data_IF_313714492696
#
_entry.id   IF_313714492696
#
_cell.length_a   1.000
_cell.length_b   1.000
_cell.length_c   1.000
_cell.angle_alpha   90.00
_cell.angle_beta   90.00
_cell.angle_gamma   90.00
#
_symmetry.space_group_name_H-M   'P 1'
#
loop_
_entity.id
_entity.type
_entity.pdbx_description
1 polymer ?
#
# COMPACT_ATOMS: atom_id res chain seq x y z
N UNK A 1 35.36 38.06 -24.45
CA UNK A 1 34.33 37.28 -25.11
C UNK A 1 34.56 35.92 -24.95
N UNK A 2 35.62 35.25 -24.36
CA UNK A 2 35.23 34.05 -24.35
C UNK A 2 35.01 33.71 -22.67
N UNK A 3 35.25 34.34 -22.03
CA UNK A 3 34.47 34.27 -20.41
C UNK A 3 33.37 34.73 -20.13
N UNK A 4 32.89 35.29 -21.07
CA UNK A 4 31.15 36.11 -20.97
C UNK A 4 30.19 34.67 -21.35
N UNK A 5 31.15 33.81 -22.08
CA UNK A 5 30.22 32.59 -22.62
C UNK A 5 30.43 31.81 -21.88
N UNK A 6 31.47 31.37 -20.88
CA UNK A 6 31.28 30.36 -19.83
C UNK A 6 30.34 30.30 -18.96
N UNK A 7 29.93 31.40 -18.33
CA UNK A 7 29.20 31.67 -16.88
C UNK A 7 27.57 31.38 -17.50
N UNK A 8 26.96 32.15 -18.45
CA UNK A 8 25.91 31.07 -18.74
C UNK A 8 26.22 29.91 -19.27
N UNK A 9 27.15 29.76 -19.85
CA UNK A 9 27.15 27.79 -19.91
C UNK A 9 27.26 26.97 -18.90
N UNK A 10 27.93 27.30 -18.02
CA UNK A 10 27.90 26.60 -16.46
C UNK A 10 26.27 26.81 -15.89
N UNK A 11 26.15 28.05 -15.85
CA UNK A 11 24.74 28.19 -15.21
C UNK A 11 23.56 26.98 -15.85
N UNK A 12 23.65 27.53 -16.88
CA UNK A 12 22.46 26.57 -18.07
C UNK A 12 22.58 25.11 -17.59
N UNK A 13 23.95 24.37 -17.33
CA UNK A 13 24.58 23.19 -17.02
C UNK A 13 24.00 22.41 -15.76
N UNK A 14 24.33 23.61 -14.74
CA UNK A 14 23.71 23.24 -13.40
C UNK A 14 22.35 23.48 -13.50
N UNK A 15 21.35 23.98 -13.78
CA UNK A 15 20.56 24.08 -14.02
C UNK A 15 19.31 22.64 -14.73
N UNK A 16 20.36 21.97 -15.49
CA UNK A 16 20.06 21.06 -16.23
C UNK A 16 19.72 19.87 -15.25
N UNK A 17 20.83 20.24 -14.35
CA UNK A 17 21.20 19.25 -13.70
C UNK A 17 20.39 18.89 -12.48
N UNK A 18 19.64 20.31 -11.75
CA UNK A 18 18.94 20.43 -11.22
C UNK A 18 17.73 19.69 -11.67
N UNK A 19 17.41 20.33 -12.34
CA UNK A 19 15.93 19.79 -13.22
C UNK A 19 15.52 18.25 -13.43
N UNK A 20 17.03 17.28 -13.63
CA UNK A 20 17.25 15.65 -13.83
C UNK A 20 16.76 15.44 -12.77
N UNK A 21 17.38 16.05 -11.21
CA UNK A 21 17.37 15.51 -10.18
C UNK A 21 15.85 15.69 -9.70
N UNK A 22 15.14 16.27 -9.66
CA UNK A 22 14.12 16.98 -9.41
C UNK A 22 13.44 16.23 -10.61
N UNK A 23 13.46 15.82 -11.34
CA UNK A 23 12.40 14.69 -12.42
C UNK A 23 12.46 13.45 -12.07
N UNK A 24 13.76 12.92 -11.78
CA UNK A 24 14.07 11.61 -11.02
C UNK A 24 13.37 11.48 -9.58
N UNK A 25 13.30 12.44 -8.49
CA UNK A 25 12.59 12.51 -7.21
C UNK A 25 11.33 12.41 -7.05
N UNK A 26 10.60 13.29 -8.31
CA UNK A 26 9.18 13.32 -8.52
C UNK A 26 8.95 11.63 -9.18
N UNK A 27 9.11 11.20 -10.13
CA UNK A 27 9.04 10.03 -10.81
C UNK A 27 8.94 9.16 -10.02
N UNK A 28 9.95 8.69 -8.69
CA UNK A 28 10.35 7.54 -7.61
C UNK A 28 8.57 8.08 -6.68
N UNK A 29 8.89 9.36 -5.97
CA UNK A 29 7.74 9.83 -5.55
C UNK A 29 6.43 9.22 -5.90
N UNK A 30 6.17 9.50 -7.39
CA UNK A 30 4.98 9.14 -8.08
C UNK A 30 4.57 7.80 -8.13
N UNK A 31 5.42 6.71 -8.43
CA UNK A 31 5.75 5.31 -8.62
C UNK A 31 5.54 5.00 -6.99
N UNK A 32 5.69 4.81 -5.90
CA UNK A 32 6.13 4.93 -4.57
C UNK A 32 4.53 4.87 -4.17
N UNK A 33 4.11 6.46 -4.16
CA UNK A 33 2.66 6.95 -4.54
C UNK A 33 1.35 5.62 -5.03
N UNK A 34 1.39 5.87 -6.33
CA UNK A 34 0.43 4.61 -6.69
C UNK A 34 0.89 3.40 -6.02
N UNK A 35 1.56 2.54 -5.59
CA UNK A 35 2.05 1.31 -5.12
C UNK A 35 1.69 1.52 -3.74
N UNK A 36 1.54 2.18 -2.62
CA UNK A 36 0.69 2.64 -1.61
C UNK A 36 -0.84 2.80 -1.49
N UNK A 37 -1.26 3.41 -2.86
CA UNK A 37 -2.52 3.69 -3.35
C UNK A 37 -3.10 1.90 -4.00
N UNK A 38 -2.26 1.26 -4.60
CA UNK A 38 -2.44 -0.25 -4.63
C UNK A 38 -2.59 -1.35 -3.78
N UNK A 39 -1.70 -1.07 -2.64
CA UNK A 39 -1.96 -1.89 -1.27
C UNK A 39 -3.01 -1.11 -0.61
N UNK A 40 -3.30 -0.12 -0.39
CA UNK A 40 -4.55 0.52 0.11
C UNK A 40 -5.88 -0.34 -0.27
N UNK A 41 -5.64 -0.11 -1.65
CA UNK A 41 -7.19 -0.51 -2.33
C UNK A 41 -7.50 -2.25 -2.12
N UNK A 42 -6.27 -3.14 -2.05
CA UNK A 42 -5.90 -4.44 -1.72
C UNK A 42 -6.30 -5.01 -0.06
N UNK A 43 -6.35 -4.03 0.94
CA UNK A 43 -6.42 -3.70 2.05
C UNK A 43 -7.81 -3.66 2.03
N UNK A 44 -8.49 -2.81 1.55
CA UNK A 44 -9.77 -2.63 2.05
C UNK A 44 -10.69 -3.26 0.88
N UNK A 45 -10.25 -4.22 -0.02
CA UNK A 45 -11.08 -4.76 -0.80
C UNK A 45 -11.04 -6.76 -0.06
N UNK A 46 -9.68 -7.01 0.67
CA UNK A 46 -10.12 -7.97 1.33
C UNK A 46 -10.98 -7.42 2.94
N UNK A 47 -11.04 -6.34 3.24
CA UNK A 47 -11.92 -5.96 4.64
C UNK A 47 -13.16 -6.29 4.12
N UNK A 48 -13.77 -5.47 3.15
CA UNK A 48 -15.20 -5.77 2.07
C UNK A 48 -15.70 -6.98 2.56
N UNK A 49 -14.43 -8.07 1.51
CA UNK A 49 -14.96 -9.15 1.13
C UNK A 49 -15.31 -9.88 2.34
N UNK A 50 -14.22 -10.17 3.76
CA UNK A 50 -14.16 -10.72 4.65
C UNK A 50 -15.51 -9.79 5.58
N UNK A 51 -15.94 -8.95 5.24
CA UNK A 51 -16.71 -8.58 6.38
C UNK A 51 -18.41 -8.73 6.01
N UNK A 52 -18.82 -8.91 4.38
CA UNK A 52 -19.66 -9.74 3.60
C UNK A 52 -19.87 -11.15 4.05
N UNK A 53 -18.38 -11.75 4.16
CA UNK A 53 -18.37 -13.33 3.90
C UNK A 53 -19.07 -13.66 5.86
N UNK A 54 -18.26 -12.72 6.59
CA UNK A 54 -18.75 -12.73 8.35
C UNK A 54 -20.35 -12.38 8.63
N UNK A 55 -20.65 -11.23 7.52
CA UNK A 55 -22.62 -11.01 7.86
C UNK A 55 -23.45 -12.27 7.03
N UNK A 56 -22.96 -13.13 6.00
CA UNK A 56 -23.45 -14.38 5.67
C UNK A 56 -23.54 -15.18 6.40
N UNK A 57 -22.42 -15.64 7.58
CA UNK A 57 -22.08 -16.39 8.52
C UNK A 57 -23.33 -16.02 10.24
N UNK A 58 -23.62 -14.70 10.21
CA UNK A 58 -24.42 -14.25 10.76
C UNK A 58 -26.01 -14.40 10.60
N UNK A 59 -26.28 -14.37 8.77
CA UNK A 59 -27.88 -14.58 8.74
C UNK A 59 -28.03 -16.47 8.60
N UNK A 60 -26.86 -16.82 8.31
CA UNK A 60 -26.38 -18.99 8.50
C UNK A 60 -27.02 -18.92 9.57
N UNK A 61 -26.51 -18.14 10.97
CA UNK A 61 -26.64 -18.74 12.38
C UNK A 61 -28.43 -18.58 12.79
N UNK A 62 -28.85 -17.34 12.31
CA UNK A 62 -30.54 -17.03 12.38
C UNK A 62 -31.19 -17.98 11.75
N UNK A 63 -30.66 -18.51 10.08
CA UNK A 63 -31.47 -19.13 9.63
C UNK A 63 -32.11 -20.78 10.35
N UNK A 64 -30.43 -21.17 10.47
CA UNK A 64 -30.27 -22.64 11.06
C UNK A 64 -30.84 -22.40 12.27
N UNK A 65 -31.14 -22.17 13.04
CA UNK A 65 -31.73 -21.87 14.59
C UNK A 65 -33.79 -21.90 13.99
N UNK A 66 -34.03 -21.36 12.79
CA UNK A 66 -35.22 -20.96 12.34
C UNK A 66 -35.57 -22.70 11.93
N UNK A 67 -34.50 -23.53 10.87
CA UNK A 67 -34.43 -24.26 10.48
C UNK A 67 -34.74 -26.02 10.85
N UNK A 68 -34.39 -25.46 12.31
CA UNK A 68 -34.87 -26.95 13.24
C UNK A 68 -36.38 -27.31 13.36
N UNK A 69 -37.42 -26.28 13.33
CA UNK A 69 -39.02 -26.67 13.31
C UNK A 69 -39.81 -26.78 11.81
N UNK A 70 -38.51 -27.09 10.84
CA UNK A 70 -39.18 -27.40 9.03
C UNK A 70 -39.40 -28.51 8.97
N UNK A 71 -40.21 -28.43 7.80
CA UNK A 71 -39.90 -29.93 7.17
C UNK A 71 -38.61 -29.84 6.24
N UNK A 72 -38.39 -31.02 5.49
CA UNK A 72 -37.66 -31.38 4.94
C UNK A 72 -37.96 -30.45 2.65
N UNK A 73 -39.05 -30.66 2.64
CA UNK A 73 -39.34 -29.32 1.78
C UNK A 73 -39.41 -28.23 1.50
N UNK A 74 -39.38 -27.64 2.67
CA UNK A 74 -39.27 -25.99 3.26
C UNK A 74 -37.95 -25.76 3.10
N UNK A 75 -37.02 -26.36 3.57
CA UNK A 75 -35.55 -26.53 3.80
C UNK A 75 -35.31 -26.72 2.14
N UNK A 76 -35.56 -27.57 1.38
CA UNK A 76 -35.50 -27.74 -0.06
C UNK A 76 -35.90 -26.65 -0.56
N UNK A 77 -36.97 -26.12 -0.79
CA UNK A 77 -37.43 -24.70 -1.46
C UNK A 77 -37.25 -23.69 -0.90
N UNK A 78 -36.43 -23.64 0.20
CA UNK A 78 -35.54 -22.30 0.78
C UNK A 78 -34.11 -22.33 -0.06
N UNK A 79 -33.58 -23.81 0.33
CA UNK A 79 -32.18 -23.46 -0.45
C UNK A 79 -32.42 -23.66 -1.70
N UNK A 80 -33.40 -23.67 -3.12
CA UNK A 80 -33.32 -23.45 -4.25
C UNK A 80 -33.67 -21.78 -3.98
N UNK A 81 -34.30 -21.63 -3.82
CA UNK A 81 -35.10 -19.81 -3.73
C UNK A 81 -33.64 -19.00 -3.32
N UNK A 82 -32.94 -19.74 -2.41
CA UNK A 82 -31.74 -18.66 -1.89
C UNK A 82 -30.43 -19.10 -3.11
N UNK A 83 -30.46 -19.65 -3.79
CA UNK A 83 -28.94 -20.21 -4.65
C UNK A 83 -28.26 -18.80 -4.96
N UNK A 84 -29.02 -17.75 -5.01
CA UNK A 84 -28.40 -16.66 -5.02
C UNK A 84 -26.85 -16.31 -4.03
N UNK A 85 -27.76 -16.11 -2.51
CA UNK A 85 -26.43 -15.93 -1.85
C UNK A 85 -25.43 -17.26 -1.51
N UNK A 86 -25.98 -18.31 -1.60
CA UNK A 86 -24.82 -19.19 -1.81
C UNK A 86 -23.76 -18.58 -3.00
N UNK A 87 -24.16 -18.47 -3.91
CA UNK A 87 -23.17 -18.73 -5.17
C UNK A 87 -22.12 -17.21 -4.46
N UNK A 88 -22.80 -16.45 -3.85
CA UNK A 88 -22.11 -14.82 -3.25
C UNK A 88 -21.01 -15.54 -2.93
N UNK A 89 -21.34 -16.34 -1.04
CA UNK A 89 -20.53 -16.84 -0.37
C UNK A 89 -19.23 -17.77 -1.13
N UNK A 90 -19.51 -18.28 -1.85
CA UNK A 90 -18.35 -19.04 -2.70
C UNK A 90 -17.52 -18.04 -3.56
N UNK A 91 -18.24 -17.10 -4.39
CA UNK A 91 -17.72 -16.17 -4.93
C UNK A 91 -16.68 -15.38 -3.82
N UNK A 92 -17.03 -14.84 -2.40
CA UNK A 92 -16.21 -14.13 -1.82
C UNK A 92 -15.11 -14.75 -1.27
N UNK A 93 -15.80 -16.34 -1.14
CA UNK A 93 -14.24 -17.13 -0.58
C UNK A 93 -13.85 -17.38 -1.69
N UNK A 94 -13.79 -17.37 -2.58
CA UNK A 94 -12.98 -17.33 -3.80
C UNK A 94 -12.23 -15.91 -4.05
N UNK A 95 -12.52 -15.14 -3.82
CA UNK A 95 -12.13 -13.84 -4.06
C UNK A 95 -10.90 -13.43 -2.82
N UNK A 96 -11.41 -14.07 -1.64
CA UNK A 96 -10.78 -13.66 -0.81
C UNK A 96 -9.33 -14.67 -0.72
N UNK A 97 -9.33 -15.82 -1.24
CA UNK A 97 -8.25 -17.06 -1.53
C UNK A 97 -7.44 -16.17 -2.76
N UNK A 98 -7.70 -15.93 -3.80
CA UNK A 98 -7.48 -15.33 -4.56
C UNK A 98 -6.12 -14.04 -4.00
N UNK A 99 -6.77 -12.79 -3.19
CA UNK A 99 -6.21 -11.76 -2.66
C UNK A 99 -4.81 -12.46 -1.54
N UNK A 100 -5.42 -13.68 -0.94
CA UNK A 100 -3.98 -13.94 -0.25
C UNK A 100 -2.94 -14.64 -1.18
N UNK A 101 -1.78 -14.30 0.03
CA UNK A 101 -0.82 -14.87 -0.38
C UNK A 101 -0.41 -16.21 0.50
N UNK A 102 -0.40 -17.59 0.00
CA UNK A 102 -0.40 -18.83 -0.06
C UNK A 102 0.33 -19.19 1.18
N UNK A 103 2.01 -18.58 1.25
CA UNK A 103 2.93 -19.02 2.54
C UNK A 103 2.92 -18.12 3.17
N UNK A 104 2.15 -16.28 3.21
CA UNK A 104 1.91 -15.88 4.62
C UNK A 104 0.91 -16.15 5.04
N UNK A 105 -0.58 -16.54 4.44
CA UNK A 105 -1.64 -16.68 4.69
C UNK A 105 -2.06 -17.77 5.14
N UNK A 106 -1.72 -19.21 5.37
CA UNK A 106 -1.87 -20.19 5.58
C UNK A 106 -2.88 -20.59 6.30
N UNK A 107 -3.19 -19.72 7.69
CA UNK A 107 -4.26 -19.84 8.81
C UNK A 107 -5.51 -19.16 8.63
N UNK A 108 -6.02 -18.08 7.42
CA UNK A 108 -6.87 -17.46 7.11
C UNK A 108 -7.17 -19.08 6.13
N UNK A 109 -6.47 -19.16 4.98
CA UNK A 109 -6.64 -20.37 3.59
C UNK A 109 -7.42 -21.54 4.90
N UNK A 110 -6.73 -21.68 5.58
CA UNK A 110 -7.18 -22.49 6.43
C UNK A 110 -8.52 -22.69 6.92
N UNK A 111 -8.92 -21.71 7.51
CA UNK A 111 -9.91 -21.33 8.25
C UNK A 111 -11.45 -21.04 6.76
N UNK A 112 -10.79 -20.61 5.56
CA UNK A 112 -12.25 -20.93 4.27
C UNK A 112 -12.37 -22.18 4.14
N UNK A 113 -11.39 -23.42 4.36
CA UNK A 113 -11.87 -24.72 3.67
C UNK A 113 -12.79 -24.97 4.12
N UNK A 114 -13.21 -25.66 3.69
CA UNK A 114 -14.57 -26.62 4.34
C UNK A 114 -16.18 -25.76 4.71
N UNK A 115 -15.82 -24.83 4.23
CA UNK A 115 -17.15 -23.94 4.82
C UNK A 115 -18.10 -24.56 4.82
N UNK A 116 -18.75 -25.40 3.70
CA UNK A 116 -19.94 -25.99 3.70
C UNK A 116 -20.29 -27.13 4.60
N UNK A 117 -19.22 -27.20 5.30
CA UNK A 117 -19.18 -28.72 6.41
C UNK A 117 -19.76 -27.91 7.62
N UNK A 118 -19.73 -26.74 7.99
CA UNK A 118 -19.30 -26.78 9.45
C UNK A 118 -20.75 -26.37 9.97
N UNK A 119 -20.76 -27.14 10.76
CA UNK A 119 -22.07 -27.27 11.59
C UNK A 119 -22.50 -26.05 12.56
N UNK A 120 -23.85 -25.85 12.62
CA UNK A 120 -24.65 -24.80 13.15
C UNK A 120 -23.18 -24.22 14.32
N UNK A 121 -23.25 -25.32 15.29
CA UNK A 121 -22.47 -24.62 16.48
C UNK A 121 -21.00 -24.23 16.62
N UNK A 122 -20.52 -24.26 15.30
CA UNK A 122 -19.13 -23.84 14.56
C UNK A 122 -19.33 -22.65 14.46
N UNK A 123 -20.69 -21.81 13.08
CA UNK A 123 -20.49 -20.44 12.42
C UNK A 123 -19.84 -19.36 13.23
N UNK A 124 -20.60 -19.53 14.79
CA UNK A 124 -20.63 -18.02 15.13
C UNK A 124 -18.80 -18.05 15.43
N UNK A 125 -18.14 -19.38 16.26
CA UNK A 125 -16.68 -19.52 16.40
C UNK A 125 -16.07 -19.19 14.99
N UNK A 126 -16.48 -19.90 13.93
CA UNK A 126 -15.56 -20.08 12.47
C UNK A 126 -15.33 -18.20 11.94
N UNK A 127 -16.69 -17.58 12.08
CA UNK A 127 -17.12 -16.36 11.86
C UNK A 127 -15.95 -15.35 12.18
N UNK A 128 -15.84 -15.38 14.03
CA UNK A 128 -15.11 -14.50 14.68
C UNK A 128 -13.75 -15.08 14.47
N UNK A 129 -13.28 -16.07 14.34
CA UNK A 129 -11.86 -16.59 13.90
C UNK A 129 -11.54 -15.97 12.44
N UNK A 130 -12.19 -16.11 11.48
CA UNK A 130 -12.07 -14.99 10.26
C UNK A 130 -12.02 -13.73 10.28
N UNK A 131 -12.63 -13.09 11.27
CA UNK A 131 -12.44 -12.03 11.79
C UNK A 131 -11.43 -11.24 12.24
N UNK A 132 -10.95 -12.15 13.48
CA UNK A 132 -9.75 -11.72 13.87
C UNK A 132 -8.27 -11.81 13.27
N UNK A 133 -8.50 -13.12 12.29
CA UNK A 133 -7.21 -13.78 11.25
C UNK A 133 -7.17 -12.63 10.31
N UNK A 134 -8.30 -12.31 10.04
CA UNK A 134 -8.24 -10.78 9.30
C UNK A 134 -7.70 -9.26 9.26
N UNK A 135 -8.46 -9.35 10.56
CA UNK A 135 -7.34 -7.98 11.48
C UNK A 135 -6.06 -8.28 11.57
N UNK A 136 -5.59 -9.30 11.71
CA UNK A 136 -4.15 -9.42 12.06
C UNK A 136 -3.16 -9.37 10.33
N UNK A 137 -4.07 -9.86 9.53
CA UNK A 137 -3.24 -9.41 8.06
C UNK A 137 -3.58 -7.90 7.80
N UNK A 138 -4.92 -7.33 8.39
CA UNK A 138 -5.14 -6.38 7.80
C UNK A 138 -3.98 -4.86 8.64
N UNK A 139 -3.88 -5.72 9.84
CA UNK A 139 -2.53 -4.46 10.73
C UNK A 139 -1.34 -4.56 10.02
N UNK A 140 -0.86 -6.12 9.57
CA UNK A 140 0.60 -6.39 9.02
C UNK A 140 0.67 -5.44 7.84
N UNK A 141 -0.32 -5.72 6.85
CA UNK A 141 -0.28 -5.37 6.02
C UNK A 141 -0.52 -3.41 5.97
N UNK A 142 -0.94 -3.29 6.97
CA UNK A 142 -1.04 -1.57 7.47
C UNK A 142 0.04 -0.89 7.74
N UNK A 143 1.09 -1.90 8.44
CA UNK A 143 2.03 -1.33 8.60
C UNK A 143 3.30 -1.32 7.59
N UNK A 144 3.27 -2.22 6.70
CA UNK A 144 3.95 -2.12 5.61
C UNK A 144 3.95 -1.00 4.64
N UNK A 145 2.25 -0.92 4.75
CA UNK A 145 2.14 0.65 4.10
C UNK A 145 2.66 1.93 4.54
N UNK A 146 2.68 1.81 6.04
CA UNK A 146 3.11 2.64 6.58
C UNK A 146 4.93 3.11 6.67
N UNK A 147 5.33 1.77 6.11
CA UNK A 147 7.02 1.91 6.39
C UNK A 147 7.26 2.71 4.84
N UNK A 148 6.54 2.36 4.31
CA UNK A 148 6.84 2.93 2.80
C UNK A 148 7.68 1.68 1.88
N UNK A 149 7.95 2.07 1.02
CA UNK A 149 8.68 1.90 0.23
C UNK A 149 10.47 1.47 0.22
N UNK A 150 11.23 0.45 0.54
CA UNK A 150 12.85 1.12 0.52
C UNK A 150 12.93 2.10 -0.55
N UNK A 151 12.81 2.12 -1.75
CA UNK A 151 12.99 3.31 -2.22
C UNK A 151 12.84 4.82 -1.95
N UNK A 152 11.68 4.90 -1.42
CA UNK A 152 11.08 6.83 -0.58
C UNK A 152 12.32 7.01 0.69
N UNK A 153 12.43 5.59 1.52
CA UNK A 153 13.60 5.85 2.50
C UNK A 153 15.28 6.17 1.79
N UNK A 154 15.78 5.60 0.53
CA UNK A 154 16.59 5.93 -0.11
C UNK A 154 16.49 7.70 -0.83
N UNK A 155 15.99 7.63 -1.06
CA UNK A 155 15.75 8.71 -1.68
C UNK A 155 15.85 10.01 -0.65
N UNK A 156 14.95 9.91 0.54
CA UNK A 156 14.84 10.83 1.80
C UNK A 156 16.52 11.00 2.35
N UNK A 157 17.07 9.69 2.24
CA UNK A 157 18.49 9.76 2.35
C UNK A 157 19.43 10.94 1.48
N UNK A 158 19.43 10.77 0.08
CA UNK A 158 20.14 10.72 -1.00
C UNK A 158 19.73 12.42 -1.30
N UNK A 159 18.65 12.68 -1.36
CA UNK A 159 18.17 14.15 -1.48
C UNK A 159 18.33 15.09 -0.13
N UNK A 160 18.88 14.02 1.00
CA UNK A 160 19.32 15.41 2.40
C UNK A 160 20.65 15.58 2.37
N UNK A 161 21.28 14.31 1.53
CA UNK A 161 22.95 14.84 1.43
C UNK A 161 22.95 15.28 0.17
N UNK A 162 22.26 15.44 -0.62
CA UNK A 162 22.38 16.28 -2.09
C UNK A 162 22.28 18.05 -2.41
N UNK A 163 21.10 18.35 -1.28
CA UNK A 163 20.75 19.63 -0.90
C UNK A 163 22.03 20.16 -0.03
N UNK A 164 22.66 19.43 1.02
CA UNK A 164 23.60 19.78 1.70
C UNK A 164 24.41 20.26 0.57
N UNK A 165 24.61 19.25 0.13
CA UNK A 165 26.33 19.63 -0.88
C UNK A 165 26.20 20.52 -1.99
N UNK A 166 25.13 20.88 -2.76
CA UNK A 166 24.82 21.74 -3.22
C UNK A 166 24.82 23.17 -2.45
N UNK A 167 24.55 23.16 -1.39
CA UNK A 167 24.51 24.79 -0.58
C UNK A 167 25.93 24.86 -0.30
N UNK A 168 26.55 24.12 -0.15
CA UNK A 168 28.10 24.11 0.41
C UNK A 168 28.87 24.69 -0.78
N UNK A 169 28.58 23.98 -1.98
CA UNK A 169 29.48 24.50 -3.06
C UNK A 169 28.66 25.96 -3.65
N UNK A 170 27.81 26.13 -4.10
CA UNK A 170 27.32 27.35 -3.91
C UNK A 170 27.13 28.42 -2.96
N UNK A 171 27.67 28.37 -1.83
CA UNK A 171 28.14 29.06 -0.68
C UNK A 171 29.89 29.15 -1.39
N UNK A 172 30.58 28.21 -1.71
CA UNK A 172 31.90 28.26 -2.32
C UNK A 172 32.09 28.90 -3.15
N UNK A 173 31.33 28.89 -4.28
CA UNK A 173 31.13 30.20 -5.83
C UNK A 173 31.33 31.22 -5.06
N UNK A 174 30.14 31.53 -4.42
CA UNK A 174 29.95 33.33 -3.98
C UNK A 174 31.23 33.63 -2.93
N UNK A 175 31.48 32.84 -1.68
CA UNK A 175 32.87 33.42 -1.03
C UNK A 175 33.69 33.85 -2.43
N UNK A 176 34.10 32.56 -3.56
CA UNK A 176 35.55 33.00 -4.41
C UNK A 176 34.80 34.17 -5.39
N UNK A 177 33.69 34.85 -5.41
CA UNK A 177 33.15 36.01 -5.89
C UNK A 177 33.55 36.73 -5.44
N UNK A 178 32.79 36.91 -4.05
CA UNK A 178 33.30 38.23 -3.25
C UNK A 178 34.43 38.21 -3.34
N UNK A 179 35.15 37.42 -2.49
CA UNK A 179 36.88 37.59 -2.26
C UNK A 179 37.41 38.27 -3.93
N UNK A 180 36.99 37.61 -4.92
CA UNK A 180 37.75 38.62 -6.11
C UNK A 180 37.29 39.91 -6.55
N UNK A 181 36.35 39.76 -5.82
CA UNK A 181 35.43 41.30 -5.84
C UNK A 181 36.23 42.27 -4.99
N UNK A 182 36.31 41.89 -3.24
CA UNK A 182 36.57 42.59 -2.50
C UNK A 182 37.75 42.84 -1.73
N UNK A 183 38.33 41.22 -1.88
CA UNK A 183 39.73 40.70 -1.70
C UNK A 183 41.08 41.79 -1.89
N UNK A 184 41.77 42.92 -1.41
CA UNK A 184 42.19 43.77 -1.12
C UNK A 184 42.76 44.01 -2.49
N UNK A 185 42.48 45.34 -3.17
CA UNK A 185 43.61 46.60 -3.64
C UNK A 185 45.13 46.28 -2.68
N UNK A 186 46.14 45.92 -3.60
CA UNK A 186 47.62 46.12 -3.08
C UNK A 186 48.13 44.73 -3.80
N UNK A 187 48.56 44.13 -4.27
CA UNK A 187 50.35 43.76 -4.56
C UNK A 187 50.72 43.75 -6.20
N UNK A 188 50.63 44.57 -6.81
CA UNK A 188 51.95 45.28 -7.66
C UNK A 188 52.64 46.10 -8.00
N UNK A 189 53.83 45.95 -7.49
CA UNK A 189 54.44 46.86 -7.25
C UNK A 189 54.98 47.63 -8.85
#
# INVERSE_FOLDING_TARGET
MKEELVVPAVAALVVGLIAGIVSLVVSILAKDQKTSEFRQAWIDGLRNDVSQLVAHFGVMKTVAGIVRERTQAEIDDYLINKQEQFLEIEMLVSRIRLRLNPEEHVEMLRLLEDLETIRDSEISPRAENISVQAQDILKTEWERVKRGEPSFVWLKRVSKWGVLSTLSAGAGVCAAIVYEHFGLPGITG
#
